data_IF_262132399971
#
_entry.id   IF_262132399971
#
_cell.length_a   1.000
_cell.length_b   1.000
_cell.length_c   1.000
_cell.angle_alpha   90.00
_cell.angle_beta   90.00
_cell.angle_gamma   90.00
#
_symmetry.space_group_name_H-M   'P 1'
#
loop_
_entity.id
_entity.type
_entity.pdbx_description
1 polymer ?
#
# COMPACT_ATOMS: atom_id res chain seq x y z
N UNK A 1 4.77 18.56 -42.78
CA UNK A 1 4.53 17.31 -42.65
C UNK A 1 5.51 17.43 -41.12
N UNK A 2 6.06 17.77 -40.73
CA UNK A 2 6.75 17.29 -39.18
C UNK A 2 5.63 17.49 -38.26
N UNK A 3 4.54 18.48 -38.24
CA UNK A 3 3.49 18.86 -36.91
C UNK A 3 2.90 17.94 -36.57
N UNK A 4 2.46 17.17 -37.70
CA UNK A 4 1.23 15.69 -37.76
C UNK A 4 2.41 14.81 -36.98
N UNK A 5 3.14 14.80 -37.54
CA UNK A 5 4.02 13.22 -36.97
C UNK A 5 3.90 13.75 -35.32
N UNK A 6 4.89 14.88 -34.91
CA UNK A 6 4.57 15.24 -33.44
C UNK A 6 3.82 15.02 -32.69
N UNK A 7 2.79 15.36 -33.24
CA UNK A 7 1.26 15.32 -32.85
C UNK A 7 0.57 13.88 -32.51
N UNK A 8 1.27 12.89 -33.62
CA UNK A 8 0.41 11.37 -33.29
C UNK A 8 1.61 10.56 -32.42
N UNK A 9 3.07 11.43 -32.33
CA UNK A 9 3.65 10.26 -30.97
C UNK A 9 3.36 10.91 -29.97
N UNK A 10 2.97 12.22 -29.31
CA UNK A 10 2.13 12.82 -28.44
C UNK A 10 1.10 12.00 -28.11
N UNK A 11 0.25 11.94 -28.87
CA UNK A 11 -1.04 10.88 -28.80
C UNK A 11 -0.84 9.78 -28.63
N UNK A 12 0.36 8.71 -28.85
CA UNK A 12 0.46 7.56 -28.12
C UNK A 12 1.07 7.21 -26.71
N UNK A 13 1.78 8.27 -26.43
CA UNK A 13 2.57 8.69 -25.81
C UNK A 13 1.44 8.55 -23.91
N UNK A 14 0.26 10.42 -24.39
CA UNK A 14 -0.81 10.25 -23.44
C UNK A 14 -1.05 8.77 -23.39
N UNK A 15 -1.38 8.55 -24.56
CA UNK A 15 -2.70 7.23 -24.36
C UNK A 15 -2.10 5.67 -24.25
N UNK A 16 -1.02 5.55 -24.20
CA UNK A 16 -0.04 4.22 -24.04
C UNK A 16 -0.60 4.18 -22.23
N UNK A 17 -0.77 2.69 -22.18
CA UNK A 17 -0.97 1.90 -20.74
C UNK A 17 -0.12 2.49 -20.01
N UNK A 18 -1.18 3.58 -19.08
CA UNK A 18 -0.36 3.84 -17.73
C UNK A 18 0.02 2.90 -16.82
N UNK A 19 1.41 2.57 -16.83
CA UNK A 19 1.93 1.62 -15.47
C UNK A 19 1.50 2.17 -14.66
N UNK A 20 0.14 2.36 -13.83
CA UNK A 20 -0.21 2.32 -12.92
C UNK A 20 0.65 1.11 -11.49
N UNK A 21 1.44 2.04 -10.66
CA UNK A 21 2.36 1.01 -9.85
C UNK A 21 1.31 0.73 -8.54
N UNK A 22 0.86 -0.64 -9.08
CA UNK A 22 0.15 -1.00 -7.92
C UNK A 22 0.90 -1.04 -6.85
N UNK A 23 0.19 -0.82 -5.40
CA UNK A 23 0.52 -0.74 -4.57
C UNK A 23 -0.30 -2.15 -3.51
N UNK A 24 0.92 -2.91 -2.79
CA UNK A 24 -0.06 -4.00 -2.46
C UNK A 24 -0.77 -3.68 -1.37
N UNK A 25 -2.52 -3.77 -1.59
CA UNK A 25 -3.36 -3.37 -0.30
C UNK A 25 -4.07 -4.93 0.02
N UNK A 26 -4.31 -4.94 1.53
CA UNK A 26 -5.26 -5.73 2.02
C UNK A 26 -6.79 -5.31 2.49
N UNK A 27 -7.47 -6.12 2.35
CA UNK A 27 -8.96 -5.85 2.64
C UNK A 27 -9.50 -6.70 3.75
N UNK A 28 -9.71 -6.52 5.11
CA UNK A 28 -11.06 -7.82 5.91
C UNK A 28 -12.05 -7.47 5.33
N UNK A 29 -12.88 -8.93 5.05
CA UNK A 29 -14.67 -8.92 5.20
C UNK A 29 -14.91 -8.04 6.25
N UNK A 30 -16.45 -8.16 6.42
CA UNK A 30 -17.23 -7.65 7.52
C UNK A 30 -16.99 -8.47 8.25
N UNK A 31 -16.19 -7.94 9.64
CA UNK A 31 -15.86 -8.32 11.28
C UNK A 31 -17.14 -8.53 12.07
N UNK A 32 -17.72 -10.01 12.18
CA UNK A 32 -19.00 -10.34 12.81
C UNK A 32 -18.23 -11.23 14.01
N UNK A 33 -18.28 -10.54 15.46
CA UNK A 33 -17.82 -11.58 16.47
C UNK A 33 -18.43 -13.06 16.08
N UNK A 34 -16.93 -13.71 16.56
CA UNK A 34 -16.90 -14.98 16.78
C UNK A 34 -17.53 -16.18 15.08
N UNK A 35 -17.18 -14.81 14.36
CA UNK A 35 -17.20 -15.59 12.56
C UNK A 35 -16.05 -15.32 12.35
N UNK A 36 -15.84 -16.36 10.77
CA UNK A 36 -14.35 -16.53 10.49
C UNK A 36 -14.56 -15.24 9.65
N UNK A 37 -13.20 -14.60 9.16
CA UNK A 37 -12.76 -13.41 9.00
C UNK A 37 -11.81 -13.29 7.89
N UNK A 38 -12.05 -12.92 6.17
CA UNK A 38 -11.36 -13.68 5.40
C UNK A 38 -10.43 -11.93 5.33
N UNK A 39 -9.36 -12.30 5.29
CA UNK A 39 -8.17 -10.90 4.56
C UNK A 39 -7.96 -11.24 3.35
N UNK A 40 -8.51 -10.70 2.19
CA UNK A 40 -8.07 -10.72 0.82
C UNK A 40 -6.97 -9.89 0.92
N UNK A 41 -5.71 -10.09 -0.59
CA UNK A 41 -4.80 -9.15 -0.90
C UNK A 41 -5.33 -9.04 -2.26
N UNK A 42 -4.56 -7.93 -2.61
CA UNK A 42 -5.08 -7.40 -4.04
C UNK A 42 -3.54 -6.08 -4.28
N UNK A 43 -3.62 -5.56 -5.54
CA UNK A 43 -1.93 -5.36 -6.21
C UNK A 43 -1.11 -6.20 -6.91
N UNK A 44 -0.01 -5.72 -7.52
CA UNK A 44 1.19 -6.77 -8.23
C UNK A 44 1.83 -6.77 -7.31
N UNK A 45 2.44 -7.98 -6.96
CA UNK A 45 3.59 -8.06 -5.75
C UNK A 45 4.95 -8.13 -6.99
N UNK A 46 4.81 -7.01 -7.94
CA UNK A 46 6.11 -6.74 -9.20
C UNK A 46 7.14 -7.06 -8.96
N UNK A 47 7.60 -6.72 -7.89
CA UNK A 47 9.05 -6.33 -7.67
C UNK A 47 9.60 -6.72 -5.59
N UNK A 48 9.22 -8.30 -5.34
CA UNK A 48 10.28 -8.11 -4.36
C UNK A 48 9.67 -8.41 -2.89
N UNK A 49 8.40 -7.92 -2.95
CA UNK A 49 7.65 -7.90 -1.19
C UNK A 49 7.71 -9.00 -0.69
N UNK A 50 7.87 -8.55 0.65
CA UNK A 50 8.05 -10.14 1.69
C UNK A 50 6.89 -10.66 2.41
N UNK A 51 6.73 -12.02 2.00
CA UNK A 51 5.81 -12.17 2.81
C UNK A 51 5.02 -11.78 3.76
N UNK A 52 3.32 -11.95 3.92
CA UNK A 52 2.93 -11.13 5.41
C UNK A 52 3.55 -12.05 6.37
N UNK A 53 4.23 -11.84 7.81
CA UNK A 53 4.74 -12.64 8.38
C UNK A 53 3.67 -12.52 9.73
N UNK A 54 3.00 -11.09 10.56
CA UNK A 54 2.33 -11.00 11.07
C UNK A 54 1.37 -9.92 11.16
N UNK A 55 0.09 -10.59 11.45
CA UNK A 55 -1.12 -9.31 11.34
C UNK A 55 -1.36 -9.02 12.80
N UNK A 56 -1.15 -7.77 13.08
CA UNK A 56 -1.17 -7.04 13.91
C UNK A 56 -2.37 -6.28 14.04
N UNK A 57 -3.32 -6.51 15.28
CA UNK A 57 -4.29 -6.12 15.43
C UNK A 57 -4.31 -4.86 16.60
N UNK A 58 -4.72 -4.00 16.44
CA UNK A 58 -4.60 -2.61 17.18
C UNK A 58 -5.99 -1.84 17.56
N UNK A 59 -6.73 -2.29 18.21
CA UNK A 59 -7.75 -2.23 19.20
C UNK A 59 -7.66 -0.23 19.19
N UNK A 60 -9.01 0.63 18.86
CA UNK A 60 -8.85 1.84 19.11
C UNK A 60 -9.24 2.51 20.25
N UNK A 61 -9.45 1.46 21.27
CA UNK A 61 -9.31 2.07 23.01
C UNK A 61 -8.17 2.34 23.43
N UNK A 62 -8.33 3.29 24.65
CA UNK A 62 -7.33 3.55 25.37
C UNK A 62 -6.21 3.22 25.82
N UNK A 63 -5.03 2.95 25.86
CA UNK A 63 -4.30 1.97 26.97
C UNK A 63 -4.66 0.65 26.49
N UNK A 64 -4.94 -0.77 25.37
CA UNK A 64 -5.24 -1.77 25.48
C UNK A 64 -3.98 -2.27 24.73
N UNK A 65 -3.62 -3.71 24.86
CA UNK A 65 -2.19 -4.35 24.29
C UNK A 65 -3.06 -4.52 23.30
N UNK A 66 -2.21 -4.44 22.08
CA UNK A 66 -2.59 -4.93 20.46
C UNK A 66 -2.77 -6.54 20.66
N UNK A 67 -3.35 -7.23 19.55
CA UNK A 67 -3.19 -8.63 19.30
C UNK A 67 -2.23 -8.74 18.11
N UNK A 68 -1.39 -10.13 17.86
CA UNK A 68 -0.13 -10.28 17.13
C UNK A 68 -0.14 -11.44 17.17
N UNK A 69 -0.89 -11.98 15.37
CA UNK A 69 -1.20 -13.60 15.11
C UNK A 69 -0.10 -13.52 14.30
N UNK A 70 0.98 -14.66 14.33
CA UNK A 70 1.91 -15.07 13.43
C UNK A 70 1.37 -15.94 12.41
N UNK A 71 1.54 -15.55 10.98
CA UNK A 71 0.76 -16.39 10.10
C UNK A 71 2.27 -17.32 9.44
N UNK A 72 1.82 -18.20 9.34
CA UNK A 72 2.78 -19.29 9.34
C UNK A 72 2.95 -19.14 7.63
N UNK A 73 4.24 -19.39 7.50
CA UNK A 73 4.44 -19.38 6.50
C UNK A 73 4.06 -20.25 4.82
N UNK A 74 3.33 -21.18 5.39
CA UNK A 74 3.00 -21.99 4.59
C UNK A 74 1.86 -21.74 3.81
N UNK A 75 0.89 -20.93 4.51
CA UNK A 75 -0.23 -20.34 4.78
C UNK A 75 -0.13 -18.72 3.35
N UNK A 76 1.13 -18.58 2.67
CA UNK A 76 1.16 -17.79 1.44
C UNK A 76 0.14 -18.07 0.09
N UNK A 77 -0.82 -17.92 0.55
CA UNK A 77 -2.17 -17.90 -0.44
C UNK A 77 -2.29 -16.79 -1.15
N UNK A 78 -1.93 -16.49 -2.47
CA UNK A 78 -1.18 -14.85 -2.57
C UNK A 78 -3.03 -14.18 -2.93
N UNK A 79 -4.19 -14.69 -2.68
CA UNK A 79 -5.29 -14.24 -2.64
C UNK A 79 -5.69 -13.75 -1.36
N UNK A 80 -5.26 -13.83 -0.20
CA UNK A 80 -5.62 -14.45 1.13
C UNK A 80 -5.43 -14.98 2.24
N UNK A 81 -5.70 -14.75 3.43
CA UNK A 81 -5.71 -15.46 4.44
C UNK A 81 -7.13 -15.77 5.61
N UNK A 82 -7.53 -16.28 6.30
CA UNK A 82 -8.58 -16.67 6.55
C UNK A 82 -8.41 -17.03 8.19
N UNK A 83 -9.28 -16.74 9.06
CA UNK A 83 -8.77 -16.78 10.39
C UNK A 83 -10.48 -17.16 10.92
N UNK A 84 -10.49 -17.81 11.51
CA UNK A 84 -11.45 -18.65 12.41
C UNK A 84 -12.24 -17.40 13.08
N UNK A 85 -11.89 -16.56 13.37
CA UNK A 85 -12.42 -14.99 13.96
C UNK A 85 -11.18 -14.18 14.55
N UNK A 86 -11.76 -13.10 15.14
CA UNK A 86 -11.11 -12.01 15.94
C UNK A 86 -11.18 -12.03 17.24
N UNK A 87 -9.98 -12.10 17.48
CA UNK A 87 -10.52 -11.81 18.81
C UNK A 87 -11.07 -10.49 20.03
N UNK A 88 -12.35 -9.90 19.43
CA UNK A 88 -12.39 -8.57 20.07
C UNK A 88 -13.81 -8.57 20.40
N UNK A 89 -14.72 -8.31 21.05
CA UNK A 89 -16.05 -7.92 21.68
C UNK A 89 -16.54 -7.26 20.50
N UNK A 90 -17.56 -7.11 20.95
CA UNK A 90 -18.51 -6.90 19.37
C UNK A 90 -19.12 -4.92 20.00
N UNK A 91 -18.79 -3.92 19.03
CA UNK A 91 -18.77 -2.95 19.06
C UNK A 91 -17.25 -2.20 19.13
N UNK A 92 -16.07 -2.89 19.10
CA UNK A 92 -14.97 -2.38 19.26
C UNK A 92 -14.56 -2.12 18.24
N UNK A 93 -13.59 -0.54 17.63
CA UNK A 93 -13.14 -0.05 16.74
C UNK A 93 -11.47 -0.99 16.77
N UNK A 94 -11.09 -0.63 15.55
CA UNK A 94 -9.44 -1.41 15.41
C UNK A 94 -9.02 -0.78 13.75
N UNK A 95 -7.92 -0.97 13.85
CA UNK A 95 -6.89 -1.09 12.73
C UNK A 95 -6.41 -2.73 12.18
N UNK A 96 -6.04 -2.93 11.82
CA UNK A 96 -5.20 -4.60 11.15
C UNK A 96 -3.80 -3.37 10.39
N UNK A 97 -3.27 -4.28 10.51
CA UNK A 97 -1.70 -4.64 9.95
C UNK A 97 -1.11 -5.77 9.40
N UNK A 98 -0.42 -5.82 8.58
CA UNK A 98 0.51 -6.66 8.13
C UNK A 98 1.10 -6.52 7.96
N UNK A 99 2.64 -6.84 8.94
CA UNK A 99 3.81 -6.88 9.01
C UNK A 99 4.73 -7.93 8.46
N UNK A 100 5.80 -7.78 7.61
CA UNK A 100 6.75 -8.47 7.21
C UNK A 100 7.55 -9.15 8.78
N UNK A 101 8.39 -10.42 7.84
CA UNK A 101 9.23 -11.09 8.53
C UNK A 101 10.57 -10.13 9.53
N UNK A 102 10.59 -8.61 8.79
CA UNK A 102 11.24 -8.01 9.54
C UNK A 102 10.54 -6.71 9.93
N UNK A 103 9.41 -6.72 10.15
CA UNK A 103 8.65 -5.98 10.80
C UNK A 103 8.20 -4.89 10.25
N UNK A 104 8.60 -4.62 8.60
CA UNK A 104 8.77 -3.72 7.62
C UNK A 104 7.57 -3.66 7.14
N UNK A 105 6.96 -2.94 6.43
CA UNK A 105 5.76 -3.11 5.23
C UNK A 105 4.92 -3.10 5.41
N UNK A 106 4.21 -2.52 6.45
CA UNK A 106 2.90 -3.06 7.32
C UNK A 106 2.02 -1.20 6.55
N UNK A 107 0.94 -2.09 5.44
CA UNK A 107 0.13 -1.78 4.82
C UNK A 107 -0.87 -1.68 6.31
N UNK A 108 -1.84 -0.40 6.25
CA UNK A 108 -2.47 -0.45 7.44
C UNK A 108 -4.36 -0.95 6.75
N UNK A 109 -5.32 -1.25 6.91
CA UNK A 109 -6.25 -1.55 7.05
C UNK A 109 -7.19 0.00 7.43
N UNK A 110 -8.53 0.01 7.16
CA UNK A 110 -9.52 1.14 6.82
C UNK A 110 -9.75 0.23 8.81
N UNK A 111 -10.16 1.74 9.38
CA UNK A 111 -11.05 1.57 10.59
C UNK A 111 -11.94 0.06 10.42
N UNK A 112 -11.54 -0.81 11.21
CA UNK A 112 -12.90 -1.75 11.47
C UNK A 112 -13.81 -1.89 12.24
N UNK A 113 -15.49 -1.85 12.39
CA UNK A 113 -15.51 -2.10 13.63
C UNK A 113 -16.08 -3.92 13.59
N UNK A 114 -16.12 -4.24 14.45
CA UNK A 114 -16.49 -5.43 15.07
C UNK A 114 -18.30 -5.94 15.49
N UNK A 115 -19.22 -6.17 14.58
CA UNK A 115 -20.31 -6.48 14.34
C UNK A 115 -20.60 -7.54 15.25
N UNK A 116 -21.89 -7.45 16.32
CA UNK A 116 -22.70 -8.50 16.66
C UNK A 116 -23.19 -9.82 16.16
N UNK A 117 -22.63 -10.70 16.64
CA UNK A 117 -23.31 -11.89 16.11
C UNK A 117 -24.46 -12.15 16.04
N UNK A 118 -25.96 -12.08 15.09
CA UNK A 118 -27.32 -12.51 14.88
C UNK A 118 -27.79 -13.84 15.26
N UNK A 119 -26.55 -14.86 14.85
CA UNK A 119 -26.51 -16.16 14.33
C UNK A 119 -25.78 -16.57 15.03
N UNK A 120 -26.56 -17.68 16.20
CA UNK A 120 -25.54 -18.65 16.64
C UNK A 120 -26.42 -19.70 17.68
N UNK A 121 -25.97 -20.34 18.01
CA UNK A 121 -26.42 -20.70 19.90
C UNK A 121 -25.61 -20.19 20.63
N UNK A 122 -26.29 -19.07 21.14
CA UNK A 122 -25.67 -18.24 22.07
C UNK A 122 -25.32 -16.97 21.58
N UNK A 123 -26.19 -15.87 22.00
CA UNK A 123 -25.79 -14.41 21.89
C UNK A 123 -25.12 -14.05 22.95
N UNK A 124 -24.67 -14.67 23.76
CA UNK A 124 -23.32 -14.44 24.71
C UNK A 124 -22.16 -14.52 23.55
N UNK A 125 -21.56 -13.12 23.62
CA UNK A 125 -20.01 -13.28 23.33
C UNK A 125 -19.48 -14.18 23.55
N UNK A 126 -18.41 -14.36 22.59
CA UNK A 126 -17.70 -15.36 22.85
C UNK A 126 -16.43 -15.69 23.46
N UNK A 127 -16.25 -13.93 23.76
CA UNK A 127 -15.19 -13.51 25.03
C UNK A 127 -15.97 -13.51 26.35
N UNK A 128 -15.56 -13.98 27.09
CA UNK A 128 -15.72 -13.71 28.83
C UNK A 128 -15.60 -12.22 29.47
N UNK A 129 -14.50 -11.88 28.55
CA UNK A 129 -14.18 -10.25 29.06
C UNK A 129 -13.86 -9.70 28.57
N UNK A 130 -14.13 -8.44 29.14
CA UNK A 130 -13.83 -7.04 28.26
C UNK A 130 -12.14 -6.69 27.86
N UNK A 131 -11.56 -5.92 26.91
CA UNK A 131 -10.26 -5.61 27.27
C UNK A 131 -9.77 -5.11 28.50
N UNK A 132 -8.55 -5.35 28.95
CA UNK A 132 -8.45 -4.91 30.26
C UNK A 132 -6.99 -4.24 29.76
N UNK A 133 -7.61 -2.18 30.31
CA UNK A 133 -6.61 -1.83 30.21
C UNK A 133 -5.09 -2.19 30.49
N UNK A 134 -3.99 -1.77 30.35
CA UNK A 134 -2.62 -1.67 30.51
C UNK A 134 -2.07 -0.26 30.49
N UNK A 135 -1.86 -0.02 31.60
CA UNK A 135 -0.89 1.35 31.64
C UNK A 135 0.72 1.58 31.79
N UNK A 136 1.52 1.12 30.30
CA UNK A 136 2.86 1.28 30.19
C UNK A 136 3.42 2.64 30.43
N UNK A 137 2.23 3.19 29.39
CA UNK A 137 3.47 4.88 29.24
C UNK A 137 1.90 5.91 29.17
N UNK A 138 2.23 6.67 29.54
CA UNK A 138 1.93 7.78 29.41
C UNK A 138 1.62 8.86 28.60
N UNK A 139 0.65 9.26 27.53
CA UNK A 139 0.80 10.38 26.23
C UNK A 139 0.14 11.43 26.51
N UNK A 140 0.69 12.56 26.39
CA UNK A 140 -0.25 13.89 26.61
C UNK A 140 -1.03 14.30 24.92
N UNK A 141 -2.44 14.08 24.72
CA UNK A 141 -3.37 13.79 23.98
C UNK A 141 -3.06 15.01 22.23
N UNK A 142 -2.51 15.68 22.24
CA UNK A 142 -2.14 16.65 21.30
C UNK A 142 -0.72 16.13 20.80
N UNK A 143 -0.99 15.65 19.16
CA UNK A 143 0.26 15.10 18.50
C UNK A 143 -0.36 16.60 17.76
N UNK A 144 1.27 17.23 16.78
CA UNK A 144 1.15 18.50 16.22
C UNK A 144 1.79 18.16 15.32
N UNK A 145 2.04 17.89 13.79
CA UNK A 145 2.55 18.19 12.68
C UNK A 145 4.39 18.92 12.66
N UNK A 146 4.87 17.74 12.98
CA UNK A 146 6.50 18.36 13.18
C UNK A 146 6.68 18.66 14.63
N UNK A 147 5.95 18.43 15.23
CA UNK A 147 6.23 18.67 16.50
C UNK A 147 6.31 17.64 17.50
N UNK A 148 7.41 18.19 18.56
CA UNK A 148 7.94 16.96 19.28
C UNK A 148 6.60 16.91 20.55
N UNK A 149 6.64 15.20 20.85
CA UNK A 149 5.58 15.24 22.03
C UNK A 149 6.11 14.21 22.96
N UNK A 150 6.17 14.38 24.16
CA UNK A 150 6.72 13.54 25.18
C UNK A 150 5.79 12.41 25.61
N UNK A 151 6.61 11.37 26.11
CA UNK A 151 6.00 10.09 26.56
C UNK A 151 6.36 10.03 28.41
N UNK A 152 5.72 9.40 29.28
CA UNK A 152 6.09 9.00 30.42
C UNK A 152 5.88 7.65 30.47
N UNK A 153 6.68 6.92 30.75
CA UNK A 153 7.02 5.51 30.83
C UNK A 153 7.09 5.08 32.04
N UNK A 154 6.73 3.88 32.58
CA UNK A 154 7.02 2.71 33.55
C UNK A 154 8.10 1.52 33.31
N UNK A 155 8.13 1.31 32.26
CA UNK A 155 9.40 0.63 32.49
C UNK A 155 10.87 0.58 32.01
N UNK A 156 11.44 -0.20 32.25
CA UNK A 156 12.83 0.39 32.16
C UNK A 156 13.70 0.62 30.69
N UNK A 157 13.28 0.52 29.63
CA UNK A 157 13.32 0.99 28.35
C UNK A 157 12.62 1.88 27.91
N UNK A 158 12.60 3.30 27.44
CA UNK A 158 11.87 3.94 26.40
C UNK A 158 10.86 3.31 25.44
N UNK A 159 9.91 3.14 25.07
CA UNK A 159 9.49 2.99 23.52
C UNK A 159 9.76 2.90 22.59
N UNK A 160 9.81 2.10 21.71
CA UNK A 160 9.91 2.35 20.32
C UNK A 160 8.54 2.75 19.77
N UNK A 161 8.23 3.76 18.75
CA UNK A 161 6.60 3.92 18.64
C UNK A 161 6.36 3.54 16.85
N UNK A 162 5.19 2.82 16.40
CA UNK A 162 5.47 3.28 15.23
C UNK A 162 3.68 3.47 15.31
N UNK A 163 3.82 4.16 14.05
CA UNK A 163 2.49 5.49 14.02
C UNK A 163 1.95 4.25 13.24
N UNK A 164 0.27 4.00 12.74
CA UNK A 164 -0.59 3.55 11.90
C UNK A 164 -1.40 4.66 11.62
N UNK A 165 -1.54 5.13 10.18
CA UNK A 165 -2.10 5.90 9.76
C UNK A 165 -3.41 4.95 8.45
N UNK A 166 -4.70 4.82 9.19
CA UNK A 166 -5.67 4.19 8.40
C UNK A 166 -5.32 4.07 6.60
N UNK A 167 -5.91 3.44 6.43
CA UNK A 167 -5.78 2.70 4.49
C UNK A 167 -4.38 3.57 3.89
N UNK A 168 -3.35 3.74 4.95
CA UNK A 168 -2.06 4.22 4.72
C UNK A 168 -1.28 2.93 4.72
N UNK A 169 -0.17 3.46 5.35
CA UNK A 169 1.30 2.40 5.98
C UNK A 169 1.36 2.96 7.29
N UNK A 170 2.52 2.26 7.90
CA UNK A 170 3.43 2.65 9.06
C UNK A 170 4.12 3.35 9.00
N UNK A 171 4.73 3.91 10.13
CA UNK A 171 6.44 4.38 10.44
C UNK A 171 6.60 4.42 11.29
N UNK A 172 7.74 4.02 12.22
CA UNK A 172 8.28 3.67 12.71
C UNK A 172 9.39 4.77 13.35
N UNK A 173 8.76 5.93 14.42
CA UNK A 173 8.91 6.85 15.19
C UNK A 173 10.00 6.69 16.34
N UNK A 174 11.27 6.61 16.33
CA UNK A 174 12.37 6.72 17.16
C UNK A 174 12.31 8.41 18.09
N UNK A 175 13.07 7.69 19.51
CA UNK A 175 12.94 8.80 20.59
C UNK A 175 14.14 10.25 20.21
N UNK A 176 13.76 11.01 19.61
CA UNK A 176 14.83 12.12 19.34
C UNK A 176 15.52 12.35 20.91
N UNK A 177 15.01 12.18 21.84
CA UNK A 177 15.86 12.07 23.38
C UNK A 177 15.15 11.03 24.24
N UNK A 178 16.01 10.53 24.67
CA UNK A 178 15.26 9.72 25.82
C UNK A 178 16.26 9.28 27.29
N UNK A 179 15.07 10.44 28.20
CA UNK A 179 16.23 10.06 29.51
C UNK A 179 15.63 8.74 30.65
N UNK A 180 16.87 8.52 31.32
CA UNK A 180 16.39 7.45 32.18
C UNK A 180 15.52 8.12 33.59
N UNK A 181 16.29 9.33 33.69
CA UNK A 181 15.19 10.14 34.82
C UNK A 181 15.05 11.32 34.63
N UNK A 182 13.57 11.48 34.37
CA UNK A 182 12.51 10.78 34.46
C UNK A 182 11.58 9.86 34.39
N UNK A 183 12.15 9.19 33.59
CA UNK A 183 11.56 8.23 32.73
C UNK A 183 10.72 9.04 31.71
N UNK A 184 11.26 9.99 30.82
CA UNK A 184 10.70 10.41 29.80
C UNK A 184 11.50 10.01 28.51
N UNK A 185 11.09 10.40 27.61
CA UNK A 185 11.14 10.32 26.23
C UNK A 185 10.39 11.31 25.29
N UNK A 186 10.99 11.91 24.37
CA UNK A 186 10.63 13.00 23.41
C UNK A 186 10.62 12.26 21.81
N UNK A 187 9.57 12.48 21.45
CA UNK A 187 9.65 12.09 19.32
C UNK A 187 9.26 13.18 19.00
N UNK A 188 9.38 13.01 17.85
CA UNK A 188 9.10 14.02 16.77
C UNK A 188 8.04 13.45 15.78
N UNK A 189 6.48 13.84 15.93
CA UNK A 189 5.59 13.22 14.88
C UNK A 189 6.06 13.28 13.45
N UNK A 190 6.37 12.79 12.80
CA UNK A 190 6.23 12.51 10.76
C UNK A 190 4.62 12.20 10.50
N UNK A 191 3.97 13.04 10.57
CA UNK A 191 2.73 12.96 9.90
C UNK A 191 2.06 14.37 9.27
N UNK A 192 1.36 14.14 8.65
CA UNK A 192 0.73 14.94 7.69
C UNK A 192 -0.52 15.73 8.75
N UNK A 193 -0.64 17.25 9.10
CA UNK A 193 -1.89 17.54 10.22
C UNK A 193 -3.21 17.03 9.14
N UNK A 194 -4.06 16.97 10.11
CA UNK A 194 -5.65 16.41 9.88
C UNK A 194 -5.85 14.80 9.87
N UNK A 195 -4.29 13.74 9.51
CA UNK A 195 -4.45 13.11 9.64
C UNK A 195 -5.07 12.23 11.13
N UNK A 196 -5.38 11.06 10.62
CA UNK A 196 -5.73 10.05 11.68
C UNK A 196 -4.54 8.64 11.72
N UNK A 197 -4.13 8.72 12.91
CA UNK A 197 -3.20 7.93 13.16
C UNK A 197 -3.61 7.15 14.97
N UNK A 198 -3.19 5.51 14.71
CA UNK A 198 -3.31 4.89 16.03
C UNK A 198 -1.52 4.73 16.52
N UNK A 199 -1.09 4.67 17.55
CA UNK A 199 0.19 4.67 18.00
C UNK A 199 0.54 3.24 18.67
N UNK A 200 1.25 2.49 18.30
CA UNK A 200 1.82 1.45 19.15
C UNK A 200 3.03 1.55 20.08
N UNK A 201 3.22 1.66 21.35
CA UNK A 201 4.72 1.72 21.96
C UNK A 201 4.67 0.37 22.28
N UNK A 202 6.40 0.21 21.98
CA UNK A 202 6.55 -1.61 22.49
C UNK A 202 8.44 -1.11 22.92
N UNK A 203 8.43 -1.57 24.17
CA UNK A 203 9.89 -1.62 24.32
C UNK A 203 10.56 -3.00 23.85
N UNK A 204 10.06 -3.89 23.38
CA UNK A 204 11.07 -5.04 23.08
C UNK A 204 10.84 -5.88 24.22
N UNK A 205 10.65 -5.70 25.19
CA UNK A 205 10.63 -6.65 26.42
C UNK A 205 8.96 -7.29 26.76
N UNK A 206 8.21 -6.61 25.82
CA UNK A 206 6.82 -7.38 25.68
C UNK A 206 5.72 -6.56 26.15
N UNK A 207 6.09 -5.38 26.55
CA UNK A 207 4.86 -3.94 26.97
C UNK A 207 5.09 -3.60 25.77
N UNK A 208 3.73 -3.83 25.37
CA UNK A 208 2.71 -3.55 24.22
C UNK A 208 2.12 -2.89 24.40
N UNK A 209 1.30 -1.32 24.37
CA UNK A 209 0.25 -0.80 24.42
C UNK A 209 0.15 0.10 22.86
N UNK A 210 -1.50 0.03 22.74
CA UNK A 210 -2.02 0.61 22.12
C UNK A 210 -2.59 2.00 22.15
N UNK A 211 -2.67 2.94 21.51
CA UNK A 211 -3.79 4.49 21.48
C UNK A 211 -5.04 4.18 21.36
N UNK A 212 -5.85 5.34 21.62
CA UNK A 212 -7.34 5.44 20.95
C UNK A 212 -6.78 6.25 19.59
N UNK A 213 -7.79 6.34 18.08
CA UNK A 213 -7.57 7.34 17.39
C UNK A 213 -7.45 8.35 17.36
N UNK A 214 -6.25 9.16 17.26
CA UNK A 214 -5.47 10.13 17.39
C UNK A 214 -5.82 11.06 16.03
N UNK A 215 -5.60 12.37 16.23
CA UNK A 215 -5.44 13.46 15.14
C UNK A 215 -4.76 14.34 15.06
N UNK A 216 -3.19 14.33 14.41
CA UNK A 216 -2.19 15.28 14.28
C UNK A 216 -2.87 16.79 13.74
N UNK A 217 -2.23 17.52 14.72
CA UNK A 217 -2.99 18.86 15.08
C UNK A 217 -2.15 19.57 13.98
N UNK A 218 -2.40 20.83 13.76
CA UNK A 218 -1.56 22.10 12.89
C UNK A 218 -2.79 22.76 12.04
N UNK A 219 -1.60 23.56 10.87
CA UNK A 219 -2.17 24.66 10.57
C UNK A 219 -1.16 24.82 9.15
N UNK A 220 -1.97 25.67 8.64
CA UNK A 220 -0.70 26.44 7.28
C UNK A 220 0.67 27.17 7.57
N UNK A 221 0.78 26.99 8.73
CA UNK A 221 2.33 27.87 9.60
C UNK A 221 2.60 26.89 10.49
N UNK A 222 2.06 25.40 10.45
CA UNK A 222 2.94 24.34 10.76
C UNK A 222 4.16 23.58 9.89
N UNK A 223 5.42 23.33 10.27
CA UNK A 223 6.41 23.50 10.07
C UNK A 223 6.16 21.82 9.19
N UNK A 224 6.55 21.78 8.00
CA UNK A 224 6.64 20.39 7.24
C UNK A 224 7.94 20.27 7.29
N UNK A 225 9.12 20.13 7.84
CA UNK A 225 10.36 20.04 7.59
C UNK A 225 10.99 18.72 8.23
N UNK A 226 9.99 18.19 8.95
CA UNK A 226 10.02 16.49 9.04
C UNK A 226 9.14 15.65 8.34
N UNK A 227 8.78 16.16 7.42
CA UNK A 227 7.83 15.57 6.48
C UNK A 227 8.88 15.30 5.04
N UNK A 228 9.44 13.80 5.47
CA UNK A 228 10.16 13.58 3.95
C UNK A 228 9.09 13.01 3.00
N UNK A 229 8.94 14.23 2.03
CA UNK A 229 8.23 14.31 0.89
C UNK A 229 8.99 13.42 -0.16
N UNK A 230 8.91 12.00 -0.10
CA UNK A 230 9.59 10.77 -1.00
C UNK A 230 9.47 11.64 -2.45
N UNK A 231 10.40 12.83 -2.54
CA UNK A 231 10.69 13.12 -3.73
C UNK A 231 12.04 12.27 -4.74
N UNK A 232 11.48 10.72 -5.32
CA UNK A 232 11.66 9.99 -6.22
C UNK A 232 13.44 10.80 -6.24
N UNK A 233 14.13 10.13 -5.12
CA UNK A 233 15.88 10.87 -5.48
C UNK A 233 16.33 9.27 -5.25
N UNK A 234 16.49 8.51 -6.15
CA UNK A 234 18.01 7.56 -6.52
C UNK A 234 18.29 6.86 -4.95
N UNK A 235 17.78 6.01 -5.20
CA UNK A 235 18.14 4.57 -4.31
C UNK A 235 19.90 4.19 -5.13
N UNK A 236 20.33 5.09 -3.88
CA UNK A 236 22.06 4.62 -4.13
C UNK A 236 22.92 4.84 -2.48
N UNK A 237 22.29 4.34 -1.80
CA UNK A 237 22.91 4.23 -0.56
C UNK A 237 24.00 3.29 -0.21
N UNK A 238 25.02 3.71 -0.86
CA UNK A 238 26.42 3.18 0.10
C UNK A 238 27.13 4.42 0.61
N UNK A 239 27.66 4.42 1.77
CA UNK A 239 28.31 4.94 2.52
C UNK A 239 29.45 5.51 2.16
N UNK A 240 29.87 7.38 2.03
CA UNK A 240 31.02 7.23 3.25
C UNK A 240 30.91 9.14 2.25
N UNK A 241 31.33 9.83 3.24
CA UNK A 241 32.01 10.72 3.36
C UNK A 241 32.55 12.32 2.14
N UNK A 242 31.89 13.22 2.58
CA UNK A 242 32.56 14.99 1.96
C UNK A 242 32.99 15.03 0.53
N UNK A 243 32.17 15.69 -0.57
CA UNK A 243 32.44 17.27 -0.69
C UNK A 243 31.54 17.19 -1.71
N UNK A 244 31.22 18.72 -1.56
CA UNK A 244 30.02 19.09 -2.87
C UNK A 244 30.83 19.25 -4.34
N UNK A 245 30.37 18.23 -5.19
CA UNK A 245 30.65 18.81 -6.47
C UNK A 245 29.17 18.60 -7.42
N UNK A 246 28.97 19.48 -8.28
CA UNK A 246 27.78 19.42 -8.77
C UNK A 246 27.95 18.82 -9.96
N UNK A 247 27.63 17.32 -10.02
CA UNK A 247 27.92 16.25 -11.02
C UNK A 247 27.04 16.67 -12.19
N UNK A 248 27.28 17.89 -13.46
CA UNK A 248 26.17 17.66 -14.83
C UNK A 248 26.67 16.28 -15.49
N UNK A 249 25.83 16.02 -15.69
CA UNK A 249 25.53 14.87 -16.77
C UNK A 249 26.56 15.29 -18.26
N UNK A 250 27.27 14.31 -18.64
CA UNK A 250 28.44 14.40 -19.51
C UNK A 250 27.59 14.55 -20.77
N UNK A 251 27.25 16.07 -21.50
CA UNK A 251 26.72 16.41 -22.72
C UNK A 251 26.77 15.08 -23.75
N UNK A 252 27.63 14.38 -23.91
CA UNK A 252 27.91 13.32 -25.17
C UNK A 252 27.00 12.32 -24.53
N UNK A 253 26.86 11.63 -23.63
CA UNK A 253 25.83 10.59 -23.28
C UNK A 253 24.66 10.76 -23.60
N UNK A 254 23.62 12.31 -23.81
CA UNK A 254 22.68 12.44 -24.57
C UNK A 254 22.46 12.77 -26.00
N UNK A 255 23.31 12.89 -26.58
CA UNK A 255 23.74 13.23 -28.04
C UNK A 255 23.73 11.36 -28.50
N UNK A 256 24.42 10.27 -27.77
CA UNK A 256 24.32 9.21 -28.33
C UNK A 256 22.70 8.72 -28.27
N UNK A 257 22.06 9.12 -27.13
CA UNK A 257 21.12 8.31 -27.12
C UNK A 257 19.99 8.73 -28.07
N UNK A 258 19.84 9.85 -28.54
CA UNK A 258 19.39 10.73 -29.43
C UNK A 258 19.62 10.04 -31.44
N UNK A 259 20.36 9.54 -31.43
CA UNK A 259 20.55 8.79 -32.74
C UNK A 259 19.97 7.52 -32.98
N UNK A 260 20.26 6.36 -31.85
CA UNK A 260 19.92 5.68 -31.70
C UNK A 260 18.43 5.03 -31.84
N UNK A 261 17.69 5.96 -31.15
CA UNK A 261 16.37 5.70 -31.36
C UNK A 261 15.78 5.88 -32.31
N UNK A 262 16.58 6.66 -33.67
CA UNK A 262 15.80 7.01 -35.02
C UNK A 262 15.34 5.75 -36.15
N UNK A 263 16.50 4.94 -35.73
CA UNK A 263 16.95 3.73 -36.64
C UNK A 263 15.46 2.90 -35.92
N UNK A 264 15.57 2.55 -35.09
CA UNK A 264 14.62 1.67 -34.51
C UNK A 264 12.92 2.16 -34.77
N UNK A 265 13.00 3.64 -34.81
CA UNK A 265 11.56 4.04 -34.71
C UNK A 265 11.28 3.64 -35.95
N UNK A 266 12.14 3.99 -37.01
CA UNK A 266 11.46 4.31 -38.54
C UNK A 266 11.32 2.83 -38.47
N UNK A 267 12.03 1.47 -38.30
CA UNK A 267 11.77 0.53 -38.66
C UNK A 267 10.27 0.25 -38.27
N UNK A 268 10.26 0.32 -36.69
CA UNK A 268 9.18 0.27 -36.38
C UNK A 268 7.45 0.71 -37.27
N UNK A 269 7.98 2.26 -37.34
CA UNK A 269 6.82 2.50 -38.57
C UNK A 269 6.57 2.04 -39.32
N UNK A 270 7.78 2.08 -40.56
CA UNK A 270 7.62 1.09 -41.97
C UNK A 270 7.17 -0.49 -41.51
N UNK A 271 7.21 -1.18 -40.64
CA UNK A 271 6.47 -2.37 -40.17
C UNK A 271 5.03 -2.68 -40.13
N UNK A 272 4.86 -1.29 -39.20
CA UNK A 272 3.35 -0.80 -38.80
C UNK A 272 3.05 -0.61 -40.00
N UNK A 273 3.14 0.38 -40.88
CA UNK A 273 2.94 0.58 -42.14
C UNK A 273 2.56 -0.61 -43.71
N UNK A 274 3.26 -1.32 -43.39
CA UNK A 274 3.40 -2.87 -44.07
C UNK A 274 2.03 -3.53 -43.85
N UNK A 275 1.84 -3.88 -42.27
CA UNK A 275 1.04 -4.48 -41.56
C UNK A 275 -0.47 -3.77 -42.24
N UNK A 276 0.00 -2.68 -42.22
CA UNK A 276 -2.38 -2.09 -42.20
C UNK A 276 -2.05 -2.01 -43.77
N UNK A 277 -1.16 -1.79 -44.65
CA UNK A 277 -1.34 -1.83 -46.26
C UNK A 277 -1.52 -3.43 -46.71
N UNK A 278 -1.06 -4.60 -45.74
CA UNK A 278 -1.25 -5.68 -45.72
C UNK A 278 -2.18 -6.08 -45.75
N UNK A 279 -3.19 -5.83 -44.21
CA UNK A 279 -4.57 -6.24 -44.18
C UNK A 279 -5.24 -5.03 -45.03
N UNK A 280 -5.63 -4.27 -45.53
CA UNK A 280 -6.21 -3.52 -46.76
C UNK A 280 -6.22 -4.36 -47.60
N UNK A 281 -5.34 -4.88 -48.11
CA UNK A 281 -5.31 -5.62 -49.39
C UNK A 281 -5.70 -7.20 -49.67
N UNK A 282 -5.77 -7.58 -48.23
CA UNK A 282 -6.24 -8.68 -47.75
C UNK A 282 -7.97 -8.56 -48.02
N UNK A 283 -8.09 -7.45 -47.04
CA UNK A 283 -9.79 -7.15 -47.16
C UNK A 283 -10.56 -7.06 -48.48
N UNK A 284 -9.83 -6.91 -49.82
CA UNK A 284 -10.22 -6.45 -50.93
C UNK A 284 -10.02 -7.44 -51.83
N UNK A 285 -9.06 -8.33 -51.47
CA UNK A 285 -9.31 -9.90 -52.08
C UNK A 285 -10.65 -10.61 -51.45
N UNK A 286 -10.60 -10.54 -50.42
CA UNK A 286 -12.02 -11.43 -49.75
C UNK A 286 -13.37 -10.55 -49.74
N UNK A 287 -13.44 -9.26 -50.60
CA UNK A 287 -14.70 -8.52 -50.94
C UNK A 287 -14.74 -8.94 -52.44
N UNK A 288 -14.10 -9.51 -53.16
CA UNK A 288 -14.44 -10.08 -54.82
C UNK A 288 -14.80 -11.45 -54.82
N UNK A 289 -15.31 -12.38 -53.74
CA UNK A 289 -16.19 -13.08 -53.94
C UNK A 289 -17.83 -13.30 -54.23
N UNK A 290 -18.15 -13.20 -55.34
CA UNK A 290 -19.49 -13.46 -55.86
C UNK A 290 -20.65 -14.24 -54.95
N UNK A 291 -21.59 -14.19 -54.10
CA UNK A 291 -21.98 -15.37 -53.92
C UNK A 291 -23.25 -16.38 -54.83
N UNK A 292 -23.14 -16.00 -56.13
CA UNK A 292 -23.97 -16.24 -57.12
C UNK A 292 -24.11 -17.40 -57.67
N UNK A 293 -22.84 -18.42 -56.84
CA UNK A 293 -23.02 -19.96 -57.68
C UNK A 293 -23.36 -21.22 -56.42
N UNK A 294 -24.26 -20.48 -55.54
CA UNK A 294 -24.68 -21.14 -54.27
C UNK A 294 -26.51 -21.28 -54.51
N UNK A 295 -27.18 -20.63 -54.98
CA UNK A 295 -28.54 -20.84 -55.59
C UNK A 295 -28.91 -21.61 -56.86
N UNK A 296 -27.99 -21.71 -57.15
CA UNK A 296 -27.72 -22.95 -58.86
C UNK A 296 -28.21 -24.35 -58.29
N UNK A 297 -27.39 -24.99 -57.33
CA UNK A 297 -27.66 -26.14 -56.14
C UNK A 297 -28.73 -26.44 -56.14
N UNK A 298 -29.86 -25.38 -55.08
CA UNK A 298 -31.43 -25.74 -54.75
C UNK A 298 -32.42 -26.30 -55.92
N UNK A 299 -32.28 -26.02 -57.18
CA UNK A 299 -33.01 -26.00 -58.17
C UNK A 299 -32.97 -27.51 -58.93
N UNK A 300 -31.76 -28.07 -58.39
CA UNK A 300 -31.76 -29.31 -59.23
C UNK A 300 -31.96 -30.64 -58.34
N UNK A 301 -32.69 -30.18 -56.97
CA UNK A 301 -33.40 -31.49 -56.14
C UNK A 301 -34.41 -31.65 -55.90
N UNK A 302 -35.38 -30.40 -56.50
CA UNK A 302 -36.89 -30.71 -56.73
C UNK A 302 -37.46 -31.06 -57.52
N UNK A 303 -36.92 -31.78 -58.45
CA UNK A 303 -36.84 -32.42 -59.60
C UNK A 303 -36.67 -33.99 -59.75
N UNK A 304 -37.13 -34.93 -58.33
CA UNK A 304 -37.27 -36.57 -58.56
C UNK A 304 -38.01 -36.83 -57.59
#
# INVERSE_FOLDING_TARGET
MFSLAYLSVLAVVALGPQVVLGSFKFSLTQVVQCQPVNITFSGSDSNNHSVPATLTILPLLDNVAPIQIPISNGVSNPTGIRFMFIPLPAGTRFVASLDDINGQGATVSDVTKVLHSTTGPGVNSCFGSSLSPVTFYEFDDTLGQCEEFTIIYQTALAPTIKAFNPRGGSVTVSPTNASTAPHTATYAMDGLRDSEVVLLLDDTQGHLQTTKLMTIAGDSSSSKDCIQTSSSTDLNGSTKSKTSSSTKLPRSAVIGMAVGATIDGILGILLLLYILRTRRRNRRLNQKWPPDLEERKIELQSFS
#
